data_IF_631960658462
#
_entry.id   IF_631960658462
#
_cell.length_a   1.000
_cell.length_b   1.000
_cell.length_c   1.000
_cell.angle_alpha   90.00
_cell.angle_beta   90.00
_cell.angle_gamma   90.00
#
_symmetry.space_group_name_H-M   'P 1'
#
loop_
_entity.id
_entity.type
_entity.pdbx_description
1 polymer ?
#
# COMPACT_ATOMS: atom_id res chain seq x y z
N UNK A 1 8.40 -4.88 -2.18
CA UNK A 1 8.24 -3.65 -1.38
C UNK A 1 8.73 -3.98 -0.14
N UNK A 2 9.80 -2.69 0.64
CA UNK A 2 10.18 -3.24 1.52
C UNK A 2 10.10 -1.93 2.87
N UNK A 3 9.50 -2.95 3.82
CA UNK A 3 9.13 -2.16 5.09
C UNK A 3 9.76 -2.58 6.54
N UNK A 4 9.05 -1.85 7.92
CA UNK A 4 10.00 -2.23 8.96
C UNK A 4 8.44 -1.78 9.84
N UNK A 5 7.87 -3.28 10.65
CA UNK A 5 7.49 -2.69 11.83
C UNK A 5 7.85 -1.87 13.19
N UNK A 6 7.26 -0.73 13.07
CA UNK A 6 7.54 0.57 14.23
C UNK A 6 6.65 0.13 15.68
N UNK A 7 5.13 -0.43 15.43
CA UNK A 7 4.91 -0.75 16.96
C UNK A 7 3.83 -2.05 16.06
N UNK A 8 2.83 -2.59 17.19
CA UNK A 8 2.29 -3.39 16.90
C UNK A 8 1.00 -3.89 15.64
N UNK A 9 0.79 -1.52 15.39
CA UNK A 9 -0.47 -1.24 14.69
C UNK A 9 0.37 -0.40 13.62
N UNK A 10 1.75 -0.03 13.45
CA UNK A 10 2.15 0.82 12.50
C UNK A 10 3.00 0.00 11.76
N UNK A 11 3.26 0.06 10.44
CA UNK A 11 4.08 -0.22 9.36
C UNK A 11 4.66 1.00 9.01
N UNK A 12 5.87 1.10 8.79
CA UNK A 12 6.23 2.30 8.20
C UNK A 12 7.05 1.17 6.75
N UNK A 13 6.85 1.62 5.32
CA UNK A 13 7.86 1.45 4.14
C UNK A 13 7.49 1.74 3.05
N UNK A 14 8.64 1.20 2.07
CA UNK A 14 8.13 1.61 0.67
C UNK A 14 7.13 1.66 0.00
N UNK A 15 6.90 2.17 -1.27
CA UNK A 15 5.24 1.58 -1.76
C UNK A 15 5.28 0.51 -2.34
N UNK A 16 4.02 -0.15 -1.93
CA UNK A 16 3.35 -1.23 -3.06
C UNK A 16 3.88 -1.09 -4.73
N UNK A 17 4.13 -1.93 -5.53
CA UNK A 17 5.04 -1.58 -6.64
C UNK A 17 3.98 -2.77 -7.49
N UNK A 18 2.95 -3.62 -7.17
CA UNK A 18 1.86 -4.21 -7.71
C UNK A 18 1.00 -4.56 -6.97
N UNK A 19 -0.11 -5.73 -7.29
CA UNK A 19 -1.31 -5.90 -6.40
C UNK A 19 -0.88 -6.94 -5.10
N UNK A 20 0.16 -7.70 -5.62
CA UNK A 20 0.60 -8.69 -4.93
C UNK A 20 1.33 -8.69 -3.59
N UNK A 21 1.91 -7.29 -3.63
CA UNK A 21 2.51 -6.36 -2.46
C UNK A 21 1.37 -6.20 -1.27
N UNK A 22 -0.25 -6.41 -1.86
CA UNK A 22 -1.22 -5.92 -1.07
C UNK A 22 -1.60 -7.33 -0.55
N UNK A 23 -1.52 -8.86 -1.23
CA UNK A 23 -1.32 -9.80 -1.01
C UNK A 23 -0.44 -9.98 0.27
N UNK A 24 0.29 -9.91 0.28
CA UNK A 24 1.74 -9.87 1.34
C UNK A 24 1.34 -8.96 2.30
N UNK A 25 0.72 -8.04 2.22
CA UNK A 25 0.33 -7.28 3.61
C UNK A 25 -0.76 -7.57 4.36
N UNK A 26 -1.81 -7.96 3.63
CA UNK A 26 -2.90 -8.25 3.75
C UNK A 26 -2.59 -9.88 4.97
N UNK A 27 -2.22 -10.76 4.13
CA UNK A 27 -1.56 -11.97 4.68
C UNK A 27 -0.69 -12.07 5.49
N UNK A 28 0.42 -11.15 5.90
CA UNK A 28 1.51 -11.50 6.63
C UNK A 28 1.17 -10.44 7.66
N UNK A 29 0.79 -9.19 7.25
CA UNK A 29 0.63 -8.21 8.76
C UNK A 29 -1.02 -7.91 9.13
N UNK A 30 -1.73 -7.99 8.36
CA UNK A 30 -3.19 -8.36 9.07
C UNK A 30 -3.11 -6.86 8.57
N UNK A 31 -2.90 -6.15 7.36
CA UNK A 31 -3.21 -4.28 7.07
C UNK A 31 -4.75 -3.99 7.41
N UNK A 32 -5.46 -3.33 8.07
CA UNK A 32 -6.77 -3.14 7.88
C UNK A 32 -6.53 -1.63 6.87
N UNK A 33 -5.63 -1.01 6.77
CA UNK A 33 -5.46 0.24 6.34
C UNK A 33 -3.73 0.80 5.38
N UNK A 34 -4.27 1.28 4.11
CA UNK A 34 -2.82 2.07 3.33
C UNK A 34 -2.93 2.97 3.51
N UNK A 35 -1.74 4.12 4.13
CA UNK A 35 -1.90 5.85 3.68
C UNK A 35 -0.81 5.96 2.90
N UNK A 36 -1.74 6.47 1.91
CA UNK A 36 -0.52 6.53 0.51
C UNK A 36 0.10 8.42 0.85
N UNK A 37 0.97 8.49 1.16
CA UNK A 37 1.47 10.24 1.09
C UNK A 37 2.00 10.86 -0.08
N UNK A 38 2.32 9.62 -1.13
CA UNK A 38 2.94 10.45 -2.34
C UNK A 38 1.83 11.23 -3.40
N UNK A 39 2.46 12.01 -3.93
CA UNK A 39 1.90 12.68 -5.02
C UNK A 39 1.52 12.37 -6.47
N UNK A 40 1.27 12.60 -7.16
CA UNK A 40 0.72 11.61 -8.53
C UNK A 40 2.33 11.76 -9.57
N UNK A 41 2.62 12.88 -9.46
CA UNK A 41 4.38 12.64 -9.86
C UNK A 41 5.10 11.09 -9.73
N UNK A 42 5.02 11.10 -7.87
CA UNK A 42 6.11 10.31 -7.60
C UNK A 42 5.30 8.51 -8.02
N UNK A 43 4.15 8.57 -8.44
CA UNK A 43 3.22 7.64 -8.78
C UNK A 43 3.68 7.12 -10.44
N UNK A 44 3.84 8.25 -11.13
CA UNK A 44 4.03 8.34 -12.26
C UNK A 44 5.35 8.00 -12.45
N UNK A 45 6.78 8.70 -11.93
CA UNK A 45 7.82 8.98 -12.09
C UNK A 45 8.23 7.18 -12.07
N UNK A 46 7.71 6.45 -10.98
CA UNK A 46 7.48 4.66 -10.37
C UNK A 46 6.99 4.34 -11.55
N UNK A 47 6.30 4.53 -12.40
CA UNK A 47 5.00 3.63 -13.61
C UNK A 47 4.18 2.61 -12.59
N UNK A 48 3.83 3.03 -11.32
CA UNK A 48 3.09 2.23 -10.64
C UNK A 48 1.39 2.71 -10.74
N UNK A 49 1.10 0.99 -11.47
CA UNK A 49 -0.60 1.32 -11.53
C UNK A 49 -1.52 1.19 -10.79
N UNK A 50 -1.30 2.67 -9.77
CA UNK A 50 -2.45 2.49 -8.68
C UNK A 50 -3.85 2.22 -8.50
N UNK A 51 -4.48 2.36 -9.65
CA UNK A 51 -5.81 2.11 -9.46
C UNK A 51 -5.86 0.05 -9.20
N UNK A 52 -4.50 -0.47 -10.11
CA UNK A 52 -4.80 -1.93 -10.05
C UNK A 52 -4.51 -2.23 -8.21
N UNK A 53 -3.60 -1.24 -7.53
CA UNK A 53 -3.39 -1.08 -6.20
C UNK A 53 -4.31 -1.06 -5.24
N UNK A 54 -5.53 -0.59 -5.75
CA UNK A 54 -6.11 0.19 -4.96
C UNK A 54 -7.85 -0.40 -4.83
N UNK A 55 -7.93 -1.17 -6.29
CA UNK A 55 -9.05 -2.26 -6.54
C UNK A 55 -8.21 -3.20 -5.63
N UNK A 56 -7.03 -4.00 -5.81
CA UNK A 56 -6.80 -4.93 -5.23
C UNK A 56 -7.17 -4.91 -2.94
N UNK A 57 -6.48 -3.40 -3.01
CA UNK A 57 -6.92 -3.15 -1.43
C UNK A 57 -8.89 -3.46 -1.24
N UNK A 58 -9.54 -2.88 -2.02
CA UNK A 58 -11.18 -3.17 -1.40
C UNK A 58 -12.05 -4.66 -1.82
N UNK A 59 -10.89 -5.71 -2.43
CA UNK A 59 -11.33 -6.76 -2.48
C UNK A 59 -10.89 -7.35 -0.83
N UNK A 60 -9.92 -7.13 -0.28
CA UNK A 60 -9.68 -7.53 1.23
C UNK A 60 -10.52 -6.74 2.14
N UNK A 61 -10.90 -5.85 1.68
CA UNK A 61 -11.81 -4.99 2.46
C UNK A 61 -10.71 -4.17 3.20
N UNK A 62 -9.12 -3.67 2.97
CA UNK A 62 -8.41 -2.92 3.45
C UNK A 62 -8.41 -1.50 2.95
N UNK A 63 -8.65 -0.50 3.67
CA UNK A 63 -9.35 0.86 3.50
C UNK A 63 -7.82 2.13 2.67
N UNK A 64 -8.22 2.23 1.67
CA UNK A 64 -6.58 3.05 1.39
C UNK A 64 -7.08 3.85 1.02
N UNK A 65 -6.11 4.90 1.72
CA UNK A 65 -6.60 6.66 1.63
C UNK A 65 -5.25 7.75 1.52
N UNK A 66 -5.45 8.35 0.49
CA UNK A 66 -4.72 9.14 -0.10
C UNK A 66 -4.31 10.43 0.87
N UNK A 67 -3.26 11.10 1.13
CA UNK A 67 -2.45 12.19 1.41
C UNK A 67 -1.47 12.81 1.17
N UNK A 68 -1.45 13.22 0.01
CA UNK A 68 0.10 14.18 -0.86
C UNK A 68 0.26 14.90 0.24
#
# INVERSE_FOLDING_TARGET
MNYTQITENLIVGSQPQKPEDIDHLNKEMNVGYVINLQQDKDIEYWGIDLQSIISRCQEFGVCHIRRP
#
